data_IF_481146537326
#
_entry.id   IF_481146537326
#
_cell.length_a   1.000
_cell.length_b   1.000
_cell.length_c   1.000
_cell.angle_alpha   90.00
_cell.angle_beta   90.00
_cell.angle_gamma   90.00
#
_symmetry.space_group_name_H-M   'P 1'
#
loop_
_entity.id
_entity.type
_entity.pdbx_description
1 polymer ?
#
# COMPACT_ATOMS: atom_id res chain seq x y z
N UNK A 1 21.99 29.47 -9.62
CA UNK A 1 21.41 28.49 -8.17
C UNK A 1 21.10 26.97 -9.11
N UNK A 2 21.65 25.96 -8.56
CA UNK A 2 21.42 24.83 -8.51
C UNK A 2 20.31 24.06 -7.91
N UNK A 3 19.43 23.74 -7.91
CA UNK A 3 18.53 23.19 -7.65
C UNK A 3 18.84 21.73 -7.54
N UNK A 4 19.27 21.14 -6.18
CA UNK A 4 19.78 20.09 -5.17
C UNK A 4 18.34 19.13 -5.60
N UNK A 5 18.11 17.83 -6.76
CA UNK A 5 16.81 16.99 -6.76
C UNK A 5 17.23 15.80 -5.39
N UNK A 6 16.70 16.13 -4.61
CA UNK A 6 15.98 15.61 -3.24
C UNK A 6 16.01 14.11 -3.75
N UNK A 7 16.82 13.01 -4.27
CA UNK A 7 16.42 11.82 -4.47
C UNK A 7 15.96 10.94 -3.41
N UNK A 8 14.61 10.82 -3.47
CA UNK A 8 14.13 10.15 -2.34
C UNK A 8 14.33 8.48 -1.92
N UNK A 9 14.79 7.44 -1.38
CA UNK A 9 15.19 6.49 -1.33
C UNK A 9 14.09 5.39 -2.25
N UNK A 10 14.60 4.84 -2.78
CA UNK A 10 14.11 4.09 -3.92
C UNK A 10 12.66 3.23 -2.57
N UNK A 11 11.64 3.40 -3.22
CA UNK A 11 10.42 2.21 -2.82
C UNK A 11 10.52 1.22 -2.88
N UNK A 12 10.76 0.22 -2.48
CA UNK A 12 10.17 -0.96 -2.78
C UNK A 12 11.04 -2.06 -2.49
N UNK A 13 12.31 -1.85 -2.60
CA UNK A 13 13.26 -3.24 -2.81
C UNK A 13 13.33 -4.15 -0.90
N UNK A 14 12.07 -5.05 -1.01
CA UNK A 14 11.91 -5.90 -0.02
C UNK A 14 13.14 -6.89 0.12
N UNK A 15 14.37 -6.60 -0.39
CA UNK A 15 15.77 -7.58 -0.45
C UNK A 15 15.70 -8.18 0.83
N UNK A 16 17.00 -8.94 0.76
CA UNK A 16 17.53 -9.25 2.22
C UNK A 16 17.85 -8.53 3.29
N UNK A 17 18.26 -7.40 3.10
CA UNK A 17 18.10 -6.21 4.23
C UNK A 17 16.45 -6.48 5.13
N UNK A 18 15.39 -6.26 4.68
CA UNK A 18 13.94 -6.02 4.64
C UNK A 18 13.55 -7.08 6.18
N UNK A 19 14.17 -8.47 5.92
CA UNK A 19 13.96 -9.47 6.66
C UNK A 19 14.77 -8.94 8.47
N UNK A 20 16.65 -8.65 7.69
CA UNK A 20 17.06 -8.07 9.23
C UNK A 20 16.62 -7.39 9.76
N UNK A 21 16.09 -6.39 9.28
CA UNK A 21 15.30 -5.30 9.93
C UNK A 21 14.64 -5.75 10.61
N UNK A 22 13.45 -6.57 10.04
CA UNK A 22 12.09 -7.00 10.76
C UNK A 22 12.65 -7.97 12.41
N UNK A 23 14.16 -8.51 12.15
CA UNK A 23 14.26 -9.36 13.18
C UNK A 23 15.04 -8.21 13.88
N UNK A 24 15.74 -7.26 14.08
CA UNK A 24 16.35 -6.16 14.52
C UNK A 24 15.05 -5.82 15.39
N UNK A 25 13.86 -4.98 14.67
CA UNK A 25 12.90 -5.08 15.33
C UNK A 25 11.81 -5.72 16.08
N UNK A 26 12.46 -6.95 16.29
CA UNK A 26 11.78 -7.92 16.89
C UNK A 26 12.05 -7.69 18.21
N UNK A 27 13.63 -7.33 18.62
CA UNK A 27 14.94 -7.28 19.60
C UNK A 27 14.35 -5.93 20.15
N UNK A 28 14.27 -4.73 19.88
CA UNK A 28 13.94 -3.68 20.16
C UNK A 28 12.60 -3.91 20.51
N UNK A 29 11.48 -4.28 20.07
CA UNK A 29 9.95 -4.61 20.44
C UNK A 29 9.62 -5.35 21.58
N UNK A 30 10.98 -6.28 22.08
CA UNK A 30 11.21 -6.71 23.43
C UNK A 30 11.11 -5.61 24.44
N UNK A 31 12.81 -5.17 24.33
CA UNK A 31 12.69 -4.36 24.94
C UNK A 31 12.17 -2.99 25.45
N UNK A 32 11.15 -2.37 24.62
CA UNK A 32 10.29 -1.64 25.01
C UNK A 32 8.94 -2.12 25.92
N UNK A 33 8.96 -3.25 25.58
CA UNK A 33 7.34 -4.07 25.70
C UNK A 33 7.98 -4.34 27.70
N UNK A 34 9.31 -4.85 27.84
CA UNK A 34 9.53 -5.24 29.23
C UNK A 34 8.93 -3.64 30.20
N UNK A 35 8.90 -2.55 29.80
CA UNK A 35 8.53 -1.19 30.42
C UNK A 35 7.43 -0.93 30.29
N UNK A 36 6.32 -1.48 29.43
CA UNK A 36 5.20 -1.02 29.16
C UNK A 36 4.05 -2.35 29.55
N UNK A 37 2.87 -1.46 29.82
CA UNK A 37 1.48 -2.15 30.51
C UNK A 37 0.63 -2.02 29.42
N UNK A 38 0.61 -3.60 28.56
CA UNK A 38 -0.13 -3.68 27.58
C UNK A 38 -1.85 -5.36 27.97
N UNK A 39 -2.01 -5.14 27.28
CA UNK A 39 -2.97 -6.38 27.54
C UNK A 39 -3.02 -7.22 26.37
N UNK A 40 -2.95 -7.02 25.14
CA UNK A 40 -3.11 -7.58 23.55
C UNK A 40 -1.89 -6.55 22.91
N UNK A 41 -1.11 -7.45 22.19
CA UNK A 41 -0.71 -7.57 21.05
C UNK A 41 -1.06 -7.33 19.39
N UNK A 42 -1.44 -6.21 19.31
CA UNK A 42 -1.78 -6.16 17.65
C UNK A 42 -0.34 -5.49 16.86
N UNK A 43 -0.46 -6.67 15.75
CA UNK A 43 0.90 -6.97 14.95
C UNK A 43 0.06 -6.44 13.49
N UNK A 44 1.21 -5.51 13.03
CA UNK A 44 0.11 -4.84 11.03
C UNK A 44 1.08 -5.94 10.61
N UNK A 45 1.00 -6.34 9.19
CA UNK A 45 1.90 -6.61 8.13
C UNK A 45 2.84 -7.70 8.76
N UNK A 46 3.89 -8.64 7.84
CA UNK A 46 4.28 -9.47 8.12
C UNK A 46 5.79 -8.84 8.91
N UNK A 47 6.28 -7.27 8.29
CA UNK A 47 7.11 -7.00 8.91
C UNK A 47 7.15 -6.92 10.47
N UNK A 48 5.99 -6.93 11.06
CA UNK A 48 5.92 -6.93 12.64
C UNK A 48 5.30 -8.37 13.22
N UNK A 49 5.15 -9.25 12.07
CA UNK A 49 5.28 -10.75 13.12
C UNK A 49 5.89 -11.15 13.97
N UNK A 50 7.19 -11.05 13.32
CA UNK A 50 8.59 -11.68 14.14
C UNK A 50 8.56 -11.16 15.60
N UNK A 51 7.64 -9.85 15.63
CA UNK A 51 8.19 -9.22 17.45
C UNK A 51 7.18 -9.43 17.48
N UNK A 52 6.06 -9.58 17.42
CA UNK A 52 4.39 -10.13 17.55
C UNK A 52 4.52 -11.45 18.24
N UNK A 53 5.19 -12.07 17.58
CA UNK A 53 5.43 -13.82 18.51
C UNK A 53 6.23 -13.67 18.99
N UNK A 54 7.27 -12.63 19.48
CA UNK A 54 8.70 -13.31 20.41
C UNK A 54 8.08 -12.51 21.71
N UNK A 55 6.96 -11.15 21.61
CA UNK A 55 6.55 -10.79 22.42
C UNK A 55 5.53 -12.04 23.00
N UNK A 56 4.57 -12.53 22.33
CA UNK A 56 3.52 -13.57 22.42
C UNK A 56 3.85 -14.46 23.28
N UNK A 57 5.51 -15.12 23.07
CA UNK A 57 6.22 -16.05 24.03
C UNK A 57 6.31 -15.09 25.00
N UNK A 58 7.26 -14.17 25.25
CA UNK A 58 7.55 -13.77 26.60
C UNK A 58 6.53 -13.11 27.74
N UNK A 59 5.66 -12.54 27.38
CA UNK A 59 4.57 -11.93 27.79
C UNK A 59 3.45 -12.93 28.27
N UNK A 60 3.35 -13.67 27.60
CA UNK A 60 1.83 -14.73 27.57
C UNK A 60 0.31 -13.81 27.48
N UNK A 61 0.83 -12.85 26.45
CA UNK A 61 -0.52 -12.08 26.09
C UNK A 61 -0.94 -12.44 24.80
N UNK A 62 -2.77 -11.88 24.21
CA UNK A 62 -2.99 -12.46 23.31
C UNK A 62 -2.28 -11.51 22.14
N UNK A 63 -2.33 -12.30 21.07
CA UNK A 63 -2.02 -11.76 19.87
C UNK A 63 -3.18 -11.65 18.46
N UNK A 64 -3.29 -10.66 17.92
CA UNK A 64 -3.89 -10.27 16.63
C UNK A 64 -3.30 -9.83 15.20
N UNK A 65 -3.03 -11.04 14.95
CA UNK A 65 -2.29 -10.49 13.36
C UNK A 65 -3.88 -9.75 12.47
N UNK A 66 -2.70 -8.51 12.17
CA UNK A 66 -3.94 -7.68 11.03
C UNK A 66 -2.58 -7.52 9.59
N UNK A 67 -3.72 -8.16 8.62
CA UNK A 67 -3.33 -8.38 7.34
C UNK A 67 -3.64 -7.07 6.45
N UNK A 68 -3.35 -6.55 5.86
CA UNK A 68 -3.41 -5.23 4.92
C UNK A 68 -3.24 -6.05 3.77
N UNK A 69 -2.24 -6.25 3.74
CA UNK A 69 -1.68 -7.09 2.02
C UNK A 69 -1.02 -8.07 1.78
N UNK A 70 -1.01 -9.64 1.57
CA UNK A 70 -0.61 -10.57 1.02
C UNK A 70 0.50 -10.75 0.34
N UNK A 71 1.47 -11.56 0.14
CA UNK A 71 2.82 -11.76 -0.62
C UNK A 71 2.01 -12.02 -2.27
N UNK A 72 1.05 -12.79 -2.01
CA UNK A 72 0.06 -13.16 -3.43
C UNK A 72 -0.65 -11.60 -3.67
N UNK A 73 -0.73 -10.56 -2.86
CA UNK A 73 -1.33 -9.22 -3.60
C UNK A 73 -0.13 -8.68 -4.70
N UNK A 74 1.56 -8.67 -3.69
CA UNK A 74 2.57 -7.91 -4.54
C UNK A 74 3.47 -8.91 -5.45
N UNK A 75 3.37 -10.40 -5.18
CA UNK A 75 4.15 -11.33 -6.46
C UNK A 75 3.56 -12.17 -7.33
N UNK A 76 1.78 -11.81 -6.92
CA UNK A 76 1.37 -13.01 -7.44
C UNK A 76 1.34 -14.44 -7.36
N UNK A 77 1.78 -15.15 -8.92
CA UNK A 77 1.71 -16.72 -8.39
C UNK A 77 3.42 -17.14 -8.16
N UNK A 78 4.17 -16.21 -8.41
CA UNK A 78 5.53 -15.72 -8.38
C UNK A 78 6.15 -15.51 -7.06
N UNK A 79 5.46 -16.08 -5.71
CA UNK A 79 6.06 -15.90 -4.20
C UNK A 79 6.98 -16.04 -3.78
N UNK A 80 7.44 -15.26 -3.09
CA UNK A 80 8.71 -14.84 -2.06
C UNK A 80 8.44 -15.85 -0.98
N UNK A 81 9.07 -17.09 -1.23
CA UNK A 81 9.20 -18.12 0.08
C UNK A 81 9.10 -17.55 1.07
N UNK A 82 10.26 -17.04 1.33
CA UNK A 82 10.72 -16.25 2.84
C UNK A 82 9.48 -15.18 3.60
N UNK A 83 8.87 -13.75 2.39
CA UNK A 83 7.56 -13.57 3.15
C UNK A 83 6.84 -14.45 3.01
N UNK A 84 6.21 -15.57 2.31
CA UNK A 84 5.20 -15.93 2.76
C UNK A 84 5.67 -17.40 4.02
N UNK A 85 6.84 -17.75 4.18
CA UNK A 85 6.49 -18.35 5.58
C UNK A 85 6.71 -17.40 6.94
N UNK A 86 7.05 -16.26 6.72
CA UNK A 86 6.93 -15.43 7.48
C UNK A 86 5.49 -14.55 8.10
N UNK A 87 4.75 -14.53 6.71
CA UNK A 87 3.44 -14.02 6.84
C UNK A 87 2.64 -15.72 7.47
N UNK A 88 2.94 -16.59 7.02
CA UNK A 88 2.40 -17.43 7.74
C UNK A 88 2.69 -18.09 8.81
N UNK A 89 3.52 -18.12 9.37
CA UNK A 89 3.81 -18.16 10.48
C UNK A 89 3.28 -17.29 11.83
N UNK A 90 3.03 -15.76 11.76
CA UNK A 90 2.15 -14.82 12.08
C UNK A 90 0.85 -14.81 11.95
N UNK A 91 0.41 -15.44 11.34
CA UNK A 91 -1.13 -15.96 11.18
C UNK A 91 -1.52 -16.75 11.60
N UNK A 92 -0.75 -18.29 11.43
CA UNK A 92 -0.87 -19.09 12.33
C UNK A 92 -0.83 -19.05 14.42
N UNK A 93 0.65 -18.55 14.26
CA UNK A 93 0.98 -17.69 15.96
C UNK A 93 -0.33 -16.70 16.63
N UNK A 94 -1.27 -16.05 15.68
CA UNK A 94 -2.08 -15.15 16.48
C UNK A 94 -3.09 -15.88 17.15
N UNK A 95 -4.00 -15.30 18.15
CA UNK A 95 -5.29 -15.59 18.53
C UNK A 95 -6.10 -15.97 17.74
N UNK A 96 -6.25 -13.98 17.46
CA UNK A 96 -7.68 -13.49 16.18
C UNK A 96 -6.15 -13.26 14.92
N UNK A 97 -7.22 -13.15 13.51
CA UNK A 97 -6.49 -12.72 12.51
C UNK A 97 -7.83 -11.37 12.21
N UNK A 98 -6.99 -9.92 11.54
CA UNK A 98 -7.98 -9.51 10.96
C UNK A 98 -6.99 -8.80 9.80
N UNK A 99 -8.71 -8.86 8.89
CA UNK A 99 -8.28 -9.07 7.14
C UNK A 99 -8.94 -7.63 6.76
N UNK A 100 -8.39 -6.78 5.94
CA UNK A 100 -8.95 -5.48 5.31
C UNK A 100 -10.14 -6.05 4.30
N UNK A 101 -10.17 -6.59 3.78
CA UNK A 101 -11.49 -7.36 2.97
C UNK A 101 -11.83 -8.50 3.09
N UNK A 102 -12.80 -9.36 2.23
CA UNK A 102 -13.09 -10.40 2.29
C UNK A 102 -12.20 -11.03 1.20
N UNK A 103 -11.77 -10.29 0.02
CA UNK A 103 -11.17 -11.23 -0.40
C UNK A 103 -9.39 -11.28 0.02
N UNK A 104 -9.65 -10.35 0.62
CA UNK A 104 -7.73 -11.02 2.07
C UNK A 104 -7.99 -12.09 3.01
N UNK A 105 -9.67 -11.76 2.88
CA UNK A 105 -9.98 -13.19 4.03
C UNK A 105 -9.96 -14.43 3.46
N UNK A 106 -10.34 -14.46 1.95
CA UNK A 106 -10.22 -15.75 1.47
C UNK A 106 -8.84 -16.17 1.00
N UNK A 107 -7.92 -14.93 0.52
CA UNK A 107 -6.51 -15.43 0.30
C UNK A 107 -5.97 -16.31 1.95
N UNK A 108 -6.30 -15.39 2.78
CA UNK A 108 -5.95 -16.42 4.16
C UNK A 108 -6.15 -17.19 4.52
N UNK A 109 -7.24 -17.69 4.27
CA UNK A 109 -7.90 -19.08 4.17
C UNK A 109 -7.49 -20.09 2.77
N UNK A 110 -7.22 -20.03 1.77
CA UNK A 110 -7.22 -20.42 0.70
C UNK A 110 -5.67 -20.92 0.62
N UNK A 111 -4.83 -20.13 0.91
CA UNK A 111 -3.55 -19.77 0.46
C UNK A 111 -2.72 -20.20 1.80
N UNK A 112 -2.81 -19.55 2.66
CA UNK A 112 -2.55 -19.69 4.23
C UNK A 112 -2.84 -20.88 5.46
N UNK A 113 -4.31 -21.68 4.99
CA UNK A 113 -4.32 -22.40 5.79
C UNK A 113 -5.05 -21.76 6.82
N UNK A 114 -5.36 -20.75 7.57
CA UNK A 114 -6.32 -19.91 8.33
C UNK A 114 -7.60 -20.35 8.67
N UNK A 115 -8.28 -21.06 9.64
CA UNK A 115 -9.38 -21.10 9.87
C UNK A 115 -10.39 -19.82 9.58
N UNK A 116 -11.37 -20.38 8.98
CA UNK A 116 -12.14 -19.25 8.65
C UNK A 116 -13.30 -18.28 9.49
N UNK A 117 -13.02 -18.94 10.72
CA UNK A 117 -13.47 -18.55 11.97
C UNK A 117 -12.70 -17.55 13.12
N UNK A 118 -11.62 -17.88 12.72
CA UNK A 118 -10.26 -16.92 13.32
C UNK A 118 -10.32 -15.56 12.41
N UNK A 119 -10.63 -15.86 11.96
CA UNK A 119 -10.44 -14.32 10.66
C UNK A 119 -11.84 -13.51 10.48
N UNK A 120 -11.89 -11.93 11.18
CA UNK A 120 -12.52 -10.74 11.29
C UNK A 120 -12.32 -10.51 9.62
N UNK A 121 -13.06 -9.67 9.54
CA UNK A 121 -12.92 -8.63 8.17
C UNK A 121 -13.45 -7.27 8.62
N UNK A 122 -12.47 -6.14 9.02
CA UNK A 122 -12.36 -5.21 8.96
C UNK A 122 -11.72 -3.95 7.82
N UNK A 123 -13.17 -3.60 7.06
CA UNK A 123 -12.30 -2.56 6.36
C UNK A 123 -11.55 -1.73 6.64
N UNK A 124 -10.66 -1.14 5.89
CA UNK A 124 -9.98 0.64 6.23
C UNK A 124 -11.01 1.50 6.08
N UNK A 125 -10.66 2.18 7.18
CA UNK A 125 -11.69 4.03 6.94
C UNK A 125 -10.60 4.64 6.76
N UNK A 126 -11.17 5.61 6.32
CA UNK A 126 -10.68 7.45 6.19
C UNK A 126 -11.34 8.33 6.70
N UNK A 127 -10.61 8.50 7.59
CA UNK A 127 -11.20 10.65 8.04
C UNK A 127 -11.54 11.38 7.27
N UNK A 128 -12.41 12.15 6.90
CA UNK A 128 -12.48 13.72 6.31
C UNK A 128 -12.37 14.44 7.09
N UNK A 129 -11.27 15.02 6.74
CA UNK A 129 -11.29 15.89 8.56
C UNK A 129 -10.32 17.34 7.13
N UNK A 130 -10.82 16.91 5.56
CA UNK A 130 -10.07 18.09 5.00
C UNK A 130 -11.35 18.91 4.90
N UNK A 131 -11.25 20.45 5.01
CA UNK A 131 -11.81 21.22 4.43
C UNK A 131 -11.80 21.85 3.44
N UNK A 132 -12.05 22.16 1.86
CA UNK A 132 -11.58 22.85 1.13
C UNK A 132 -12.01 24.45 1.31
N UNK A 133 -10.25 25.15 0.30
CA UNK A 133 -10.31 26.26 0.51
C UNK A 133 -10.87 26.85 -0.12
N UNK A 134 -10.93 28.26 -0.22
CA UNK A 134 -11.30 29.11 -1.81
C UNK A 134 -10.03 28.88 -2.78
N UNK A 135 -10.23 28.75 -4.23
CA UNK A 135 -9.23 28.04 -4.95
C UNK A 135 -8.67 26.78 -5.08
N UNK A 136 -9.35 25.85 -4.10
CA UNK A 136 -8.99 24.15 -4.44
C UNK A 136 -10.01 23.91 -5.29
N UNK A 137 -10.83 24.34 -5.84
CA UNK A 137 -12.10 24.21 -7.00
C UNK A 137 -11.04 24.59 -8.39
N UNK A 138 -10.83 23.59 -9.18
CA UNK A 138 -10.40 23.89 -10.42
C UNK A 138 -11.75 24.21 -10.84
N UNK A 139 -11.85 25.05 -11.65
CA UNK A 139 -13.04 25.25 -12.54
C UNK A 139 -12.70 24.47 -13.99
N UNK A 140 -12.02 23.78 -13.84
CA UNK A 140 -11.83 22.83 -15.12
C UNK A 140 -12.67 22.12 -15.86
N UNK A 141 -12.87 22.46 -17.25
CA UNK A 141 -13.40 21.83 -18.29
C UNK A 141 -13.08 20.80 -18.18
N UNK A 142 -11.95 20.10 -17.98
CA UNK A 142 -11.42 19.20 -17.84
C UNK A 142 -12.05 17.88 -17.02
N UNK A 143 -12.04 16.87 -17.24
CA UNK A 143 -12.60 15.92 -16.52
C UNK A 143 -11.38 15.05 -16.03
N UNK A 144 -10.81 14.90 -14.70
CA UNK A 144 -10.00 14.88 -14.24
C UNK A 144 -10.11 13.35 -13.45
N UNK A 145 -9.22 12.34 -14.09
CA UNK A 145 -9.25 10.77 -13.58
C UNK A 145 -8.01 10.99 -12.76
N UNK A 146 -8.08 10.10 -11.88
CA UNK A 146 -6.55 10.18 -10.38
C UNK A 146 -6.05 8.93 -10.70
N UNK A 147 -4.82 8.63 -10.43
CA UNK A 147 -4.21 7.34 -9.88
C UNK A 147 -3.20 8.08 -8.85
N UNK A 148 -3.64 7.59 -7.38
CA UNK A 148 -3.17 7.65 -6.61
C UNK A 148 -2.26 6.81 -5.96
N UNK A 149 -0.80 6.48 -5.71
CA UNK A 149 -0.57 5.28 -4.77
C UNK A 149 1.27 5.12 -5.79
N UNK A 150 2.21 4.30 -5.08
CA UNK A 150 3.08 3.55 -5.62
C UNK A 150 2.73 3.06 -6.93
N UNK A 151 3.77 3.86 -8.20
CA UNK A 151 4.00 3.16 -9.11
C UNK A 151 4.33 2.13 -9.77
N UNK A 152 3.77 1.14 -8.86
CA UNK A 152 4.64 -0.30 -8.59
C UNK A 152 3.63 -1.30 -9.59
N UNK A 153 3.90 -2.40 -9.99
CA UNK A 153 3.21 -3.90 -10.56
C UNK A 153 1.75 -3.83 -9.40
N UNK A 154 2.20 -4.49 -8.20
CA UNK A 154 0.83 -4.46 -7.10
C UNK A 154 -0.33 -3.11 -7.30
N UNK A 155 -0.12 -2.37 -8.00
CA UNK A 155 -0.54 -1.25 -8.03
C UNK A 155 -1.20 -1.07 -9.32
N UNK A 156 -0.48 -1.61 -10.58
CA UNK A 156 -1.24 -1.90 -11.92
C UNK A 156 -1.36 -0.46 -12.56
N UNK A 157 -0.32 0.09 -12.81
CA UNK A 157 -0.63 1.38 -13.62
C UNK A 157 -0.52 1.16 -14.82
N UNK A 158 0.08 0.35 -15.40
CA UNK A 158 0.09 -0.03 -16.76
C UNK A 158 -1.78 0.13 -17.41
N UNK A 159 -2.10 -0.87 -16.12
CA UNK A 159 -3.69 -0.97 -16.68
C UNK A 159 -4.36 0.60 -16.23
N UNK A 160 -4.32 1.31 -15.88
CA UNK A 160 -4.46 2.84 -15.72
C UNK A 160 -4.06 3.34 -17.06
N UNK A 161 -2.67 3.27 -17.99
CA UNK A 161 -2.63 4.21 -18.82
C UNK A 161 -3.22 3.57 -19.79
N UNK A 162 -3.23 2.39 -20.27
CA UNK A 162 -4.31 1.13 -21.33
C UNK A 162 -5.68 1.82 -20.86
N UNK A 163 -6.07 1.81 -19.94
CA UNK A 163 -8.05 2.12 -20.19
C UNK A 163 -7.55 3.80 -20.33
N UNK A 164 -6.95 4.19 -20.07
CA UNK A 164 -6.52 6.29 -20.37
C UNK A 164 -6.84 5.94 -21.84
N UNK A 165 -6.05 5.33 -23.02
CA UNK A 165 -6.89 5.22 -23.96
C UNK A 165 -8.01 5.10 -24.62
N UNK A 166 -8.93 4.19 -23.97
CA UNK A 166 -10.10 3.63 -24.14
C UNK A 166 -11.21 5.11 -23.55
N UNK A 167 -10.33 5.56 -22.93
CA UNK A 167 -11.84 6.45 -22.08
C UNK A 167 -11.59 7.95 -23.39
N UNK A 168 -10.32 8.29 -23.79
CA UNK A 168 -10.33 9.53 -24.13
C UNK A 168 -10.58 9.33 -26.30
N UNK A 169 -11.36 8.05 -26.47
CA UNK A 169 -12.33 7.72 -27.59
C UNK A 169 -13.66 7.85 -27.11
N UNK A 170 -13.83 8.12 -25.80
CA UNK A 170 -15.57 8.54 -25.37
C UNK A 170 -15.74 10.52 -24.73
N UNK A 171 -14.57 10.65 -23.69
CA UNK A 171 -14.52 11.42 -23.24
C UNK A 171 -13.20 12.71 -23.58
N UNK A 172 -12.99 13.18 -24.85
CA UNK A 172 -11.18 13.65 -24.71
C UNK A 172 -11.14 14.74 -24.20
N UNK A 173 -11.88 15.36 -23.85
CA UNK A 173 -11.39 16.48 -22.30
C UNK A 173 -10.78 15.64 -21.28
N UNK A 174 -10.89 14.41 -21.63
CA UNK A 174 -10.60 13.34 -19.86
C UNK A 174 -8.83 13.87 -19.78
N UNK A 175 -8.47 14.42 -18.90
CA UNK A 175 -6.96 14.86 -18.05
C UNK A 175 -7.03 13.13 -17.26
N UNK A 176 -5.54 12.97 -17.02
CA UNK A 176 -5.03 11.73 -16.52
C UNK A 176 -4.09 12.12 -15.66
N UNK A 177 -4.17 12.25 -14.10
CA UNK A 177 -2.80 12.75 -13.22
C UNK A 177 -2.47 11.13 -12.71
N UNK A 178 -1.27 11.29 -12.72
CA UNK A 178 -0.63 10.04 -11.80
C UNK A 178 0.29 10.59 -10.82
N UNK A 179 -0.03 10.33 -9.32
CA UNK A 179 0.49 11.01 -8.12
C UNK A 179 0.99 10.02 -7.48
N UNK A 180 1.99 9.76 -7.10
CA UNK A 180 2.72 8.98 -6.47
C UNK A 180 4.54 8.87 -7.42
N UNK A 181 5.21 7.95 -6.51
CA UNK A 181 6.67 7.67 -7.35
C UNK A 181 6.87 5.97 -7.18
N UNK A 182 7.44 5.24 -7.94
CA UNK A 182 7.92 4.00 -8.13
C UNK A 182 8.68 3.63 -8.97
N UNK A 183 9.24 2.59 -8.92
CA UNK A 183 10.30 1.69 -10.14
C UNK A 183 9.16 1.96 -11.47
N UNK A 184 8.38 1.84 -11.68
CA UNK A 184 7.57 1.84 -12.64
C UNK A 184 7.20 2.96 -13.48
N UNK A 185 7.78 4.30 -13.14
CA UNK A 185 7.03 5.96 -13.18
C UNK A 185 7.51 6.03 -14.66
N UNK A 186 9.25 6.14 -14.91
CA UNK A 186 9.32 6.12 -16.20
C UNK A 186 8.57 5.17 -17.52
N UNK A 187 8.62 4.04 -16.96
CA UNK A 187 8.10 2.92 -18.21
C UNK A 187 5.85 3.38 -18.57
N UNK A 188 5.51 3.98 -17.16
CA UNK A 188 3.87 4.48 -17.66
C UNK A 188 4.64 5.95 -18.77
N UNK A 189 5.30 6.55 -18.31
CA UNK A 189 5.45 7.98 -19.25
C UNK A 189 5.57 7.74 -20.84
N UNK A 190 6.69 6.49 -21.04
CA UNK A 190 7.31 6.03 -22.21
C UNK A 190 5.61 5.08 -22.83
N UNK A 191 5.28 4.85 -22.01
CA UNK A 191 3.92 3.64 -22.50
C UNK A 191 3.00 4.94 -22.95
N UNK A 192 2.80 6.14 -22.35
CA UNK A 192 1.75 7.22 -22.47
C UNK A 192 2.22 7.84 -24.09
N UNK A 193 3.38 7.92 -23.93
CA UNK A 193 3.57 8.24 -25.26
C UNK A 193 3.70 7.68 -26.05
N UNK A 194 4.02 6.16 -26.39
CA UNK A 194 4.08 5.36 -27.49
C UNK A 194 2.47 5.33 -27.68
N UNK A 195 1.58 5.33 -26.59
CA UNK A 195 0.42 5.25 -26.94
C UNK A 195 -0.72 6.19 -27.30
N UNK A 196 0.61 7.67 -27.92
CA UNK A 196 -0.13 9.01 -28.42
C UNK A 196 -1.00 9.70 -27.38
N UNK A 197 -0.80 9.65 -25.98
CA UNK A 197 -1.79 9.72 -25.00
C UNK A 197 -0.99 10.70 -23.90
N UNK A 198 0.17 10.82 -24.18
CA UNK A 198 1.20 11.45 -23.06
C UNK A 198 0.95 12.59 -22.78
N UNK A 199 0.26 14.07 -23.77
CA UNK A 199 -0.17 14.98 -23.83
C UNK A 199 -1.53 15.37 -22.59
N UNK A 200 -2.01 14.11 -22.48
CA UNK A 200 -3.45 14.06 -21.21
C UNK A 200 -3.06 13.75 -20.23
N UNK A 201 -1.50 12.93 -20.10
CA UNK A 201 -1.15 12.64 -18.70
C UNK A 201 -0.40 13.61 -18.04
N UNK A 202 -0.74 13.73 -16.95
CA UNK A 202 0.11 14.24 -15.58
C UNK A 202 0.66 13.36 -14.58
N UNK A 203 2.38 13.86 -14.66
CA UNK A 203 2.72 13.01 -13.95
C UNK A 203 3.01 13.91 -12.65
N UNK A 204 2.85 13.95 -11.32
CA UNK A 204 3.14 14.91 -10.11
C UNK A 204 4.03 14.80 -9.22
N UNK A 205 4.72 13.53 -9.69
CA UNK A 205 5.64 12.28 -8.79
C UNK A 205 5.30 12.78 -7.17
N UNK A 206 5.85 12.29 -6.13
CA UNK A 206 5.25 12.07 -4.54
C UNK A 206 4.79 13.24 -4.07
N UNK A 207 3.23 13.02 -3.96
CA UNK A 207 2.76 14.09 -3.14
C UNK A 207 2.43 13.94 -1.55
N UNK A 208 2.52 14.88 -0.64
CA UNK A 208 2.44 14.98 1.08
C UNK A 208 1.62 15.87 1.27
N UNK A 209 1.25 15.56 2.53
CA UNK A 209 -0.18 16.09 3.19
C UNK A 209 -1.10 16.70 2.85
N UNK A 210 -1.43 17.95 2.47
CA UNK A 210 -2.51 18.84 1.99
C UNK A 210 -2.16 18.74 0.39
N UNK A 211 -1.35 18.34 -0.40
CA UNK A 211 -1.45 18.26 -1.62
C UNK A 211 -2.02 16.74 -2.04
N UNK A 212 -2.08 15.67 -1.36
CA UNK A 212 -2.89 14.53 -1.38
C UNK A 212 -4.49 14.05 -1.11
N UNK A 213 -4.96 15.61 -0.23
CA UNK A 213 -6.00 15.66 -0.14
C UNK A 213 -6.76 16.73 -1.22
N UNK A 214 -5.84 17.85 -1.52
CA UNK A 214 -6.48 18.60 -2.67
C UNK A 214 -6.13 17.82 -3.76
N UNK A 215 -5.51 17.20 -4.32
CA UNK A 215 -5.39 16.06 -5.43
C UNK A 215 -6.66 15.56 -5.98
N UNK A 216 -7.58 14.88 -4.54
CA UNK A 216 -8.43 13.90 -4.18
C UNK A 216 -9.59 14.50 -4.54
N UNK A 217 -9.82 15.47 -4.05
CA UNK A 217 -11.08 16.89 -4.29
C UNK A 217 -11.52 17.34 -5.37
N UNK A 218 -9.96 17.47 -6.52
CA UNK A 218 -9.87 17.42 -7.90
C UNK A 218 -10.28 16.53 -8.56
N UNK A 219 -9.92 15.57 -8.43
CA UNK A 219 -10.45 14.13 -9.72
C UNK A 219 -12.10 14.31 -9.63
N UNK A 220 -11.96 13.73 -10.73
CA UNK A 220 -13.76 13.10 -10.55
C UNK A 220 -13.87 12.01 -10.38
N UNK A 221 -12.76 11.08 -10.84
CA UNK A 221 -13.05 9.34 -10.71
C UNK A 221 -11.39 9.31 -10.50
#
# INVERSE_FOLDING_TARGET
ASMGTAVGPPSGDYGGDTRTKAHRYAHLALALAARERFDVIHAHDWMTYPAAIALKHATRKPMVAHIHSTEFDRSGENVNQPLYDTERAGLHAADAVVAVSQLTKNICVSRYGVHPDRIAVVYNGVEDSYQPRPGDKIEARDKIILFLGRITMQKGPEYFVAAAKRVLEKVPEAKFVVAGSGDMALRMIDLAAEMGIGHRHHFTGFLRGNDVQRIFKMADC
#
